data_IF_428447791823
#
_entry.id   IF_428447791823
#
_cell.length_a   1.000
_cell.length_b   1.000
_cell.length_c   1.000
_cell.angle_alpha   90.00
_cell.angle_beta   90.00
_cell.angle_gamma   90.00
#
_symmetry.space_group_name_H-M   'P 1'
#
loop_
_entity.id
_entity.type
_entity.pdbx_description
1 polymer ?
#
# COMPACT_ATOMS: atom_id res chain seq x y z
N UNK A 1 15.32 52.04 55.73
CA UNK A 1 14.20 50.78 55.91
C UNK A 1 14.09 50.05 54.93
N UNK A 2 13.91 48.97 54.57
CA UNK A 2 14.20 47.99 53.12
C UNK A 2 12.63 47.17 53.84
N UNK A 3 12.06 46.94 52.77
CA UNK A 3 11.31 45.61 52.74
C UNK A 3 11.12 44.71 51.06
N UNK A 4 11.56 43.97 50.75
CA UNK A 4 11.20 42.75 50.76
C UNK A 4 10.87 42.58 48.91
N UNK A 5 11.31 42.08 48.36
CA UNK A 5 11.09 41.34 46.73
C UNK A 5 10.83 40.41 47.33
N UNK A 6 9.38 39.83 46.83
CA UNK A 6 8.66 38.70 46.69
C UNK A 6 9.64 37.73 45.78
N UNK A 7 10.34 36.87 45.41
CA UNK A 7 10.32 36.09 44.70
C UNK A 7 9.92 34.63 44.47
N UNK A 8 8.99 34.73 43.34
CA UNK A 8 8.19 33.62 42.78
C UNK A 8 9.08 32.90 42.85
N UNK A 9 9.23 31.66 43.20
CA UNK A 9 10.17 30.48 42.82
C UNK A 9 8.54 29.50 42.20
N UNK A 10 8.69 29.68 41.21
CA UNK A 10 7.46 28.34 39.81
C UNK A 10 8.42 27.60 40.20
N UNK A 11 8.48 25.88 40.84
CA UNK A 11 8.85 24.84 40.33
C UNK A 11 8.95 24.28 39.51
N UNK A 12 9.44 24.22 38.36
CA UNK A 12 9.45 23.73 36.84
C UNK A 12 9.71 22.02 37.97
N UNK A 13 8.55 21.73 37.71
CA UNK A 13 8.37 19.65 37.31
C UNK A 13 8.73 19.47 36.35
N UNK A 14 10.25 19.58 36.01
CA UNK A 14 10.03 18.23 34.55
C UNK A 14 9.61 17.10 34.49
N UNK A 15 8.55 16.52 34.63
CA UNK A 15 7.79 15.66 34.08
C UNK A 15 9.10 15.04 33.18
N UNK A 16 9.78 14.06 33.21
CA UNK A 16 10.90 13.34 32.38
C UNK A 16 9.61 12.40 32.15
N UNK A 17 9.38 12.32 31.04
CA UNK A 17 8.48 10.97 30.34
C UNK A 17 9.50 10.38 30.18
N UNK A 18 8.96 8.85 30.55
CA UNK A 18 10.21 7.95 30.12
C UNK A 18 10.69 7.94 28.92
N UNK A 19 11.83 7.69 28.57
CA UNK A 19 12.67 7.46 26.87
C UNK A 19 12.18 6.47 26.38
N UNK A 20 10.44 5.82 25.98
CA UNK A 20 10.47 4.88 25.08
C UNK A 20 11.62 4.71 24.06
N UNK A 21 12.27 3.46 24.28
CA UNK A 21 13.40 3.04 23.74
C UNK A 21 12.57 2.89 22.11
N UNK A 22 13.54 3.39 20.64
CA UNK A 22 12.41 2.91 19.59
C UNK A 22 12.79 1.58 19.05
N UNK A 23 12.57 0.63 20.35
CA UNK A 23 12.64 -0.96 20.19
C UNK A 23 11.33 -1.55 20.26
N UNK A 24 10.16 -0.69 21.21
CA UNK A 24 9.39 -1.47 21.61
C UNK A 24 7.82 -1.20 20.69
N UNK A 25 7.86 -0.47 19.64
CA UNK A 25 6.89 -0.69 18.95
C UNK A 25 6.63 -1.49 18.09
N UNK A 26 7.42 -2.79 17.94
CA UNK A 26 7.09 -4.11 17.28
C UNK A 26 6.35 -5.13 18.21
N UNK A 27 5.05 -5.32 18.10
CA UNK A 27 4.17 -6.53 18.89
C UNK A 27 5.02 -7.61 18.29
N UNK A 28 5.77 -8.19 19.14
CA UNK A 28 5.77 -9.76 18.53
C UNK A 28 4.82 -10.26 18.59
N UNK A 29 4.01 -10.70 17.85
CA UNK A 29 3.01 -11.88 17.64
C UNK A 29 3.39 -13.26 17.82
N UNK A 30 2.98 -14.11 18.68
CA UNK A 30 3.75 -15.55 18.71
C UNK A 30 3.23 -16.64 17.61
N UNK A 31 3.98 -16.59 16.44
CA UNK A 31 4.59 -17.55 15.53
C UNK A 31 5.58 -18.05 15.60
N UNK A 32 5.57 -19.23 14.84
CA UNK A 32 6.96 -20.10 14.22
C UNK A 32 7.78 -19.00 14.05
N UNK A 33 8.54 -19.22 15.18
CA UNK A 33 10.03 -18.48 14.67
C UNK A 33 10.92 -19.18 13.78
N UNK A 34 11.06 -18.84 12.51
CA UNK A 34 11.96 -19.38 11.92
C UNK A 34 12.61 -18.72 11.58
N UNK A 35 14.26 -19.62 11.41
CA UNK A 35 15.33 -18.91 11.90
C UNK A 35 15.85 -17.87 10.62
N UNK A 36 16.29 -16.61 11.45
CA UNK A 36 16.57 -15.32 9.85
C UNK A 36 15.35 -14.53 9.36
N UNK A 37 14.21 -15.03 9.76
CA UNK A 37 13.08 -14.50 9.16
C UNK A 37 12.60 -13.32 10.62
N UNK A 38 12.29 -12.16 9.96
CA UNK A 38 11.52 -11.19 10.50
C UNK A 38 10.97 -10.47 9.94
N UNK A 39 9.27 -10.23 10.16
CA UNK A 39 8.12 -9.78 9.70
C UNK A 39 8.01 -7.95 9.78
N UNK A 40 7.75 -7.52 8.52
CA UNK A 40 7.06 -6.04 8.87
C UNK A 40 5.93 -6.63 9.33
N UNK A 41 5.37 -6.22 10.50
CA UNK A 41 3.66 -6.37 10.74
C UNK A 41 2.66 -5.09 9.97
N UNK A 42 1.68 -5.39 9.93
CA UNK A 42 0.77 -4.05 9.33
C UNK A 42 -0.32 -4.11 10.60
N UNK A 43 -1.39 -3.18 10.79
CA UNK A 43 -2.66 -2.66 11.23
C UNK A 43 -2.83 -1.26 11.99
N UNK A 44 -3.12 -1.08 13.03
CA UNK A 44 -3.25 0.02 13.25
C UNK A 44 -2.16 1.22 13.78
N UNK A 45 -1.06 0.68 14.05
CA UNK A 45 0.46 0.90 13.77
C UNK A 45 1.02 0.80 13.19
N UNK A 46 0.29 0.31 11.72
CA UNK A 46 1.66 0.45 10.60
C UNK A 46 1.19 -0.06 8.89
N UNK A 47 0.43 1.35 8.26
CA UNK A 47 -0.66 1.16 7.28
C UNK A 47 0.38 0.58 6.33
N UNK A 48 1.34 0.59 5.99
CA UNK A 48 2.12 -0.48 4.99
C UNK A 48 2.25 -1.81 4.29
N UNK A 49 0.89 -1.83 3.78
CA UNK A 49 0.34 -2.90 3.60
C UNK A 49 0.07 -3.37 1.75
N UNK A 50 0.22 -4.56 1.28
CA UNK A 50 -0.13 -4.99 -0.03
C UNK A 50 -0.88 -5.91 -0.52
N UNK A 51 -1.55 -5.89 -1.44
CA UNK A 51 -2.24 -7.38 -1.91
C UNK A 51 -0.98 -8.58 -1.82
N UNK A 52 -1.36 -9.89 -1.48
CA UNK A 52 -0.14 -10.82 -1.77
C UNK A 52 0.14 -11.05 -2.89
N UNK A 53 -1.34 -11.09 -3.81
CA UNK A 53 -0.57 -11.47 -5.74
C UNK A 53 0.07 -10.65 -5.86
N UNK A 54 0.13 -8.99 -5.88
CA UNK A 54 0.51 -7.57 -6.23
C UNK A 54 2.81 -8.08 -5.43
N UNK A 55 2.29 -8.31 -4.57
CA UNK A 55 3.74 -9.33 -3.40
C UNK A 55 4.38 -10.13 -4.18
N UNK A 56 3.83 -11.15 -4.67
CA UNK A 56 4.56 -12.18 -5.22
C UNK A 56 4.44 -12.01 -6.72
N UNK A 57 3.78 -11.35 -7.49
CA UNK A 57 4.19 -11.03 -8.57
C UNK A 57 4.81 -10.11 -8.87
N UNK A 58 5.64 -8.88 -8.20
CA UNK A 58 6.86 -8.51 -7.94
C UNK A 58 8.28 -8.90 -7.79
N UNK A 59 8.18 -9.56 -6.84
CA UNK A 59 9.23 -10.82 -6.62
C UNK A 59 9.68 -11.83 -7.39
N UNK A 60 8.61 -12.45 -8.51
CA UNK A 60 8.86 -13.55 -9.35
C UNK A 60 9.61 -12.52 -10.48
N UNK A 61 9.15 -10.68 -10.75
CA UNK A 61 9.49 -9.98 -11.39
C UNK A 61 11.22 -9.52 -11.22
N UNK A 62 11.67 -9.18 -9.76
CA UNK A 62 12.53 -8.91 -9.29
C UNK A 62 13.66 -10.12 -9.45
N UNK A 63 12.97 -11.23 -9.03
CA UNK A 63 14.11 -12.34 -9.20
C UNK A 63 14.16 -12.76 -11.21
N UNK A 64 13.63 -12.51 -11.56
CA UNK A 64 13.80 -12.99 -13.12
C UNK A 64 14.34 -12.13 -13.67
N UNK A 65 14.60 -10.97 -12.95
CA UNK A 65 15.71 -9.53 -13.60
C UNK A 65 16.68 -9.32 -12.89
N UNK A 66 17.37 -10.30 -12.49
CA UNK A 66 18.19 -9.62 -11.26
C UNK A 66 19.55 -9.68 -12.24
N UNK A 67 20.15 -8.36 -12.35
CA UNK A 67 21.55 -8.19 -12.90
C UNK A 67 22.16 -7.31 -11.82
N UNK A 68 23.35 -7.15 -11.59
CA UNK A 68 24.29 -6.82 -10.87
C UNK A 68 25.17 -6.08 -11.45
N UNK A 69 25.02 -4.81 -10.82
CA UNK A 69 26.20 -3.95 -10.63
C UNK A 69 27.10 -3.82 -10.46
N UNK A 70 28.48 -3.71 -11.39
CA UNK A 70 29.28 -4.41 -10.89
C UNK A 70 30.08 -3.61 -9.72
N UNK A 71 30.84 -4.30 -8.84
CA UNK A 71 31.24 -3.51 -7.84
C UNK A 71 30.08 -3.55 -6.28
N UNK A 72 29.06 -3.59 -6.91
CA UNK A 72 28.23 -3.50 -5.92
C UNK A 72 27.42 -4.82 -4.54
N UNK A 73 27.57 -4.26 -3.50
CA UNK A 73 26.82 -5.39 -2.61
C UNK A 73 25.53 -5.41 -1.99
N UNK A 74 25.20 -4.95 -3.34
CA UNK A 74 23.40 -4.76 -3.03
C UNK A 74 22.63 -4.56 -4.25
N UNK A 75 21.84 -5.23 -4.58
CA UNK A 75 20.62 -5.30 -5.45
C UNK A 75 19.32 -4.65 -5.00
N UNK A 76 18.85 -3.52 -5.24
CA UNK A 76 17.24 -2.44 -5.22
C UNK A 76 17.02 -1.97 -6.27
N UNK A 77 15.70 -2.54 -6.01
CA UNK A 77 14.61 -2.21 -7.27
C UNK A 77 13.08 -2.02 -6.48
N UNK A 78 12.57 -1.05 -6.79
CA UNK A 78 11.09 -0.39 -6.84
C UNK A 78 10.20 -0.84 -7.50
N UNK A 79 8.86 -1.20 -7.51
CA UNK A 79 7.89 -1.98 -8.65
C UNK A 79 6.95 -0.98 -7.84
N UNK A 80 6.26 -0.49 -9.09
CA UNK A 80 4.80 0.34 -8.99
C UNK A 80 5.00 1.90 -8.35
N UNK A 81 6.29 2.43 -8.44
CA UNK A 81 6.09 3.80 -8.20
C UNK A 81 5.32 4.75 -8.83
N UNK A 82 4.75 5.60 -7.25
CA UNK A 82 3.95 6.61 -7.50
C UNK A 82 2.32 5.72 -7.00
N UNK A 83 2.39 4.31 -6.44
CA UNK A 83 1.27 4.14 -6.81
C UNK A 83 0.95 3.28 -4.73
N UNK A 84 -0.41 3.03 -4.01
CA UNK A 84 -0.47 2.60 -2.62
C UNK A 84 0.48 1.46 -2.60
N UNK A 85 0.72 0.82 -3.96
CA UNK A 85 1.16 -0.63 -3.67
C UNK A 85 2.59 -0.44 -4.02
N UNK A 86 3.53 0.20 -3.72
CA UNK A 86 4.60 0.88 -4.42
C UNK A 86 5.92 -0.33 -3.29
N UNK A 87 6.65 -0.90 -3.67
CA UNK A 87 7.70 -1.88 -3.08
C UNK A 87 8.75 -1.99 -3.61
N UNK A 88 9.77 -1.85 -2.54
CA UNK A 88 10.95 -1.96 -2.31
C UNK A 88 11.59 -3.75 -2.27
N UNK A 89 12.31 -3.81 -3.17
CA UNK A 89 13.09 -5.43 -3.06
C UNK A 89 14.61 -5.61 -3.39
N UNK A 90 14.84 -5.83 -2.24
CA UNK A 90 16.48 -6.06 -2.16
C UNK A 90 17.07 -7.27 -2.21
N UNK A 91 17.96 -7.33 -2.17
CA UNK A 91 19.56 -8.10 -1.54
C UNK A 91 20.49 -7.77 -1.41
N UNK A 92 20.71 -7.87 -0.17
CA UNK A 92 22.46 -7.12 0.48
C UNK A 92 23.05 -8.49 0.76
N UNK A 93 24.69 -8.06 0.24
CA UNK A 93 25.85 -8.79 0.97
C UNK A 93 26.82 -8.40 1.22
N UNK A 94 27.80 -8.84 1.88
CA UNK A 94 28.87 -8.51 2.61
C UNK A 94 29.87 -7.85 1.11
N UNK A 95 30.76 -6.87 1.26
CA UNK A 95 31.57 -6.41 0.24
C UNK A 95 32.65 -7.22 -0.07
N UNK A 96 33.12 -7.43 -0.78
CA UNK A 96 33.91 -8.74 -1.19
C UNK A 96 33.41 -10.11 -1.86
N UNK A 97 32.08 -10.21 -1.48
CA UNK A 97 31.93 -11.05 -1.49
C UNK A 97 31.47 -11.98 -3.01
N UNK A 98 31.57 -12.25 -4.09
CA UNK A 98 30.98 -12.78 -5.50
C UNK A 98 29.63 -13.14 -5.22
N UNK A 99 28.39 -12.13 -5.51
CA UNK A 99 26.91 -12.94 -5.70
C UNK A 99 26.89 -13.57 -7.00
N UNK A 100 26.38 -14.89 -6.97
CA UNK A 100 26.29 -15.56 -7.97
C UNK A 100 24.53 -15.59 -8.16
N UNK A 101 23.58 -15.11 -9.12
CA UNK A 101 22.22 -15.35 -8.69
C UNK A 101 21.46 -16.77 -9.30
N UNK A 102 20.72 -16.72 -8.45
CA UNK A 102 19.72 -17.90 -8.46
C UNK A 102 18.56 -18.03 -8.30
N UNK A 103 17.53 -17.84 -9.43
CA UNK A 103 17.06 -16.83 -9.63
C UNK A 103 15.87 -17.91 -8.71
N UNK A 104 15.68 -19.33 -9.07
CA UNK A 104 14.51 -20.07 -7.71
C UNK A 104 15.02 -19.89 -6.28
N UNK A 105 16.29 -20.02 -5.81
CA UNK A 105 16.67 -19.25 -4.58
C UNK A 105 16.28 -18.28 -4.44
N UNK A 106 16.45 -17.51 -5.18
CA UNK A 106 15.64 -15.96 -5.24
C UNK A 106 14.14 -15.81 -4.67
N UNK A 107 13.29 -16.89 -5.54
CA UNK A 107 11.79 -16.81 -5.46
C UNK A 107 11.92 -17.58 -4.56
N UNK A 108 11.83 -18.64 -4.09
CA UNK A 108 11.75 -19.40 -3.02
C UNK A 108 11.98 -18.71 -1.55
N UNK A 109 13.09 -17.81 -1.68
CA UNK A 109 12.67 -17.12 -0.23
C UNK A 109 12.17 -15.45 0.15
N UNK A 110 11.86 -15.28 -1.12
CA UNK A 110 11.54 -13.79 -1.01
C UNK A 110 9.70 -14.37 -0.96
N UNK A 111 9.63 -15.34 -1.45
CA UNK A 111 8.01 -16.20 -1.45
C UNK A 111 7.82 -16.11 0.08
N UNK A 112 8.99 -16.80 0.76
CA UNK A 112 8.75 -17.61 1.88
C UNK A 112 8.43 -16.78 3.17
N UNK A 113 9.58 -15.21 2.53
CA UNK A 113 8.69 -13.88 3.56
C UNK A 113 7.46 -13.86 2.93
N UNK A 114 7.24 -13.39 2.35
CA UNK A 114 5.87 -13.23 1.67
C UNK A 114 4.61 -13.66 2.08
N UNK A 115 5.10 -15.56 2.06
CA UNK A 115 3.92 -16.10 2.29
C UNK A 115 3.67 -16.68 4.15
N UNK A 116 4.77 -16.45 4.77
CA UNK A 116 5.31 -16.66 6.24
C UNK A 116 5.09 -15.19 6.98
N UNK A 117 5.08 -14.17 6.84
CA UNK A 117 5.12 -13.09 7.03
C UNK A 117 3.32 -12.63 6.87
N UNK A 118 2.67 -13.69 7.60
CA UNK A 118 1.13 -13.28 7.54
C UNK A 118 0.45 -13.18 8.60
N UNK A 119 0.34 -11.83 9.43
CA UNK A 119 -0.08 -12.04 10.88
C UNK A 119 -1.45 -12.24 10.92
N UNK A 120 -2.22 -11.88 9.71
CA UNK A 120 -3.88 -11.79 10.13
C UNK A 120 -4.39 -13.00 9.28
N UNK A 121 -3.78 -14.04 8.92
CA UNK A 121 -4.13 -14.97 8.17
C UNK A 121 -4.86 -14.69 6.89
N UNK A 122 -4.39 -13.19 6.46
CA UNK A 122 -5.46 -12.76 5.24
C UNK A 122 -4.70 -12.42 3.95
N UNK A 123 -5.52 -11.76 2.95
CA UNK A 123 -4.39 -11.17 1.28
C UNK A 123 -3.64 -10.00 1.69
N UNK A 124 -3.23 -10.09 2.83
CA UNK A 124 -2.66 -8.70 3.01
C UNK A 124 -0.83 -8.87 3.46
N UNK A 125 0.13 -7.72 2.84
CA UNK A 125 1.44 -8.21 2.99
C UNK A 125 2.06 -7.10 3.18
N UNK A 126 2.87 -7.29 4.15
CA UNK A 126 3.90 -6.13 4.81
C UNK A 126 5.15 -6.00 4.38
N UNK A 127 5.81 -7.37 3.76
CA UNK A 127 7.31 -7.90 3.76
C UNK A 127 8.03 -8.33 4.99
N UNK A 128 9.26 -8.29 4.91
CA UNK A 128 10.03 -8.35 6.26
C UNK A 128 11.39 -8.91 5.43
N UNK A 129 12.58 -9.57 6.16
CA UNK A 129 13.20 -9.61 6.37
C UNK A 129 14.02 -11.41 5.98
N UNK A 130 14.63 -11.58 5.50
CA UNK A 130 15.12 -13.41 5.68
C UNK A 130 16.91 -13.52 5.23
N UNK A 131 17.54 -13.77 6.60
CA UNK A 131 18.78 -14.00 6.18
C UNK A 131 18.91 -15.28 5.51
N UNK A 132 20.03 -15.56 4.29
CA UNK A 132 20.22 -17.12 4.15
C UNK A 132 21.98 -17.09 4.01
N UNK A 133 22.44 -17.46 4.72
CA UNK A 133 23.92 -17.43 4.75
C UNK A 133 24.39 -16.10 5.19
N UNK A 134 25.17 -15.98 4.11
CA UNK A 134 25.73 -14.32 4.32
C UNK A 134 25.09 -13.40 3.45
N UNK A 135 23.90 -13.67 2.69
CA UNK A 135 22.70 -12.67 1.74
C UNK A 135 21.69 -12.86 2.42
N UNK A 136 21.26 -11.34 2.66
CA UNK A 136 20.05 -11.05 3.15
C UNK A 136 19.49 -10.44 1.76
N UNK A 137 17.46 -10.72 2.01
CA UNK A 137 16.72 -10.84 1.38
C UNK A 137 15.50 -9.83 2.17
N UNK A 138 15.12 -9.32 1.47
CA UNK A 138 13.85 -8.15 2.11
C UNK A 138 13.23 -7.44 0.64
N UNK A 139 11.71 -7.40 1.51
CA UNK A 139 10.91 -6.30 0.61
C UNK A 139 10.00 -5.69 1.43
N UNK A 140 9.87 -4.48 0.78
CA UNK A 140 8.58 -3.70 2.30
C UNK A 140 7.99 -2.62 1.60
N UNK A 141 6.94 -1.98 1.70
CA UNK A 141 6.05 -1.20 1.49
C UNK A 141 6.29 -0.05 1.52
N UNK A 142 6.82 0.64 0.68
CA UNK A 142 6.98 2.02 0.98
C UNK A 142 5.86 3.51 0.88
N UNK A 143 5.43 3.26 0.54
CA UNK A 143 4.07 4.01 1.01
C UNK A 143 2.86 3.77 2.39
N UNK A 144 2.59 4.42 2.73
CA UNK A 144 1.79 4.31 3.77
C UNK A 144 -0.17 4.40 3.34
N UNK A 145 -0.66 3.83 3.34
CA UNK A 145 -2.17 3.67 2.92
C UNK A 145 -3.07 4.91 3.85
N UNK A 146 -4.04 5.44 3.56
CA UNK A 146 -4.98 6.43 3.77
C UNK A 146 -5.36 5.55 5.75
N UNK A 147 -5.50 4.35 5.33
CA UNK A 147 -6.43 3.58 6.22
C UNK A 147 -5.94 2.53 6.95
N UNK A 148 -5.78 2.57 8.32
CA UNK A 148 -4.66 0.90 9.10
C UNK A 148 -5.63 -0.43 8.20
N UNK A 149 -4.97 -1.32 8.24
CA UNK A 149 -5.38 -2.50 8.06
C UNK A 149 -6.66 -2.92 9.11
N UNK A 150 -7.70 -3.39 8.99
CA UNK A 150 -8.23 -3.64 10.07
C UNK A 150 -8.85 -5.04 9.76
N UNK A 151 -8.91 -6.85 10.61
CA UNK A 151 -8.88 -7.75 9.87
C UNK A 151 -10.52 -7.47 9.27
N UNK A 152 -10.26 -8.92 8.41
CA UNK A 152 -11.43 -9.50 7.32
C UNK A 152 -12.01 -8.22 6.55
N UNK A 153 -11.48 -6.56 6.18
CA UNK A 153 -10.91 -5.71 5.82
C UNK A 153 -11.34 -6.03 4.01
N UNK A 154 -12.84 -5.79 3.49
CA UNK A 154 -13.07 -6.59 1.92
C UNK A 154 -12.30 -6.07 1.35
N UNK A 155 -11.55 -6.73 0.28
CA UNK A 155 -10.59 -6.49 -0.58
C UNK A 155 -10.52 -4.94 -1.69
N UNK A 156 -11.73 -5.03 -1.78
CA UNK A 156 -12.07 -3.56 -2.60
C UNK A 156 -13.29 -2.99 -2.37
N UNK A 157 -13.57 -1.61 -1.95
CA UNK A 157 -14.97 -0.98 -1.78
C UNK A 157 -15.15 0.45 -2.50
N UNK A 158 -16.17 0.82 -2.34
CA UNK A 158 -15.73 1.96 -3.68
C UNK A 158 -17.32 2.51 -3.34
N UNK A 159 -17.53 4.22 -3.81
CA UNK A 159 -19.00 5.09 -3.95
C UNK A 159 -18.68 5.94 -5.14
N UNK A 160 -19.90 6.40 -5.43
CA UNK A 160 -19.17 6.73 -6.90
C UNK A 160 -20.70 7.96 -6.67
N UNK A 161 -20.35 9.66 -6.80
CA UNK A 161 -20.88 10.55 -7.01
C UNK A 161 -21.41 11.39 -8.55
N UNK A 162 -22.48 11.79 -8.78
CA UNK A 162 -22.41 12.73 -10.09
C UNK A 162 -22.72 14.02 -9.53
N UNK A 163 -21.88 14.42 -10.31
CA UNK A 163 -22.99 16.02 -10.69
C UNK A 163 -23.35 16.14 -12.01
N UNK A 164 -24.76 16.80 -12.02
CA UNK A 164 -25.48 16.32 -13.25
C UNK A 164 -25.52 18.05 -14.13
N UNK A 165 -25.26 17.67 -15.66
CA UNK A 165 -25.06 18.56 -16.27
C UNK A 165 -26.46 18.61 -16.96
N UNK A 166 -26.24 19.41 -17.99
CA UNK A 166 -27.63 19.21 -19.01
C UNK A 166 -27.70 18.52 -19.57
N UNK A 167 -26.55 17.52 -20.01
CA UNK A 167 -25.97 16.75 -21.55
C UNK A 167 -25.23 15.39 -20.78
N UNK A 168 -24.39 16.02 -19.95
CA UNK A 168 -23.10 15.14 -19.82
C UNK A 168 -22.81 15.20 -17.44
N UNK A 169 -22.81 14.30 -17.30
CA UNK A 169 -22.75 14.04 -16.08
C UNK A 169 -21.09 13.88 -15.61
N UNK A 170 -20.63 14.84 -14.88
CA UNK A 170 -19.15 14.33 -14.02
C UNK A 170 -19.50 13.42 -13.36
N UNK A 171 -18.94 12.36 -13.64
CA UNK A 171 -18.76 11.24 -12.96
C UNK A 171 -17.43 11.15 -12.05
N UNK A 172 -16.95 10.86 -10.65
CA UNK A 172 -16.52 10.66 -9.53
C UNK A 172 -16.55 9.22 -8.75
N UNK A 173 -15.88 8.76 -8.87
CA UNK A 173 -15.64 7.16 -8.23
C UNK A 173 -14.77 7.24 -7.28
N UNK A 174 -14.72 7.19 -6.42
CA UNK A 174 -13.09 6.71 -5.17
C UNK A 174 -13.76 5.20 -4.60
N UNK A 175 -12.27 4.54 -4.00
CA UNK A 175 -12.73 3.12 -3.60
C UNK A 175 -11.38 3.48 -2.91
N UNK A 176 -11.22 2.22 -1.83
CA UNK A 176 -10.65 1.75 -0.98
C UNK A 176 -10.11 0.47 -1.55
N UNK A 177 -8.91 -0.14 -1.52
CA UNK A 177 -8.37 -1.68 -1.72
C UNK A 177 -8.85 -1.70 -3.17
N UNK A 178 -8.06 -0.77 -4.13
CA UNK A 178 -8.16 -1.50 -5.29
C UNK A 178 -6.61 -2.43 -5.52
N UNK A 179 -6.89 -3.38 -6.33
CA UNK A 179 -6.21 -4.42 -6.72
C UNK A 179 -5.44 -4.28 -7.86
N UNK A 180 -3.91 -3.03 -7.85
CA UNK A 180 -3.93 -2.72 -8.62
C UNK A 180 -2.64 -1.29 -8.85
N UNK A 181 -2.05 -1.84 -9.39
CA UNK A 181 -0.58 -0.39 -9.67
C UNK A 181 -0.97 0.03 -10.86
N UNK A 182 -2.00 -0.59 -11.57
CA UNK A 182 -2.23 0.19 -13.24
C UNK A 182 -2.64 1.69 -13.30
N UNK A 183 -2.66 2.46 -12.53
CA UNK A 183 -3.35 3.54 -12.20
C UNK A 183 -4.36 3.91 -13.00
N UNK A 184 -5.91 2.74 -12.85
CA UNK A 184 -6.69 2.50 -13.11
C UNK A 184 -6.95 2.78 -14.56
N UNK A 185 -6.24 2.10 -14.87
CA UNK A 185 -6.29 1.82 -16.85
C UNK A 185 -6.67 0.62 -16.92
N UNK A 186 -7.33 -0.73 -15.88
CA UNK A 186 -8.28 -1.56 -16.13
C UNK A 186 -9.27 -1.12 -15.83
N UNK A 187 -9.69 -0.39 -14.99
CA UNK A 187 -11.21 0.33 -14.54
C UNK A 187 -11.28 1.29 -15.99
N UNK A 188 -10.38 2.16 -16.64
CA UNK A 188 -10.66 2.85 -17.65
C UNK A 188 -11.37 2.25 -18.66
N UNK A 189 -10.33 1.03 -19.14
CA UNK A 189 -10.98 -0.14 -20.70
C UNK A 189 -11.97 -1.02 -19.95
N UNK A 190 -12.57 -1.21 -19.30
CA UNK A 190 -13.76 -1.90 -18.84
C UNK A 190 -15.07 -0.96 -18.71
N UNK A 191 -14.73 0.34 -18.01
CA UNK A 191 -16.03 1.59 -18.21
C UNK A 191 -16.03 1.85 -20.15
N UNK A 192 -14.83 1.92 -20.62
CA UNK A 192 -15.14 2.08 -22.30
C UNK A 192 -15.38 1.20 -22.92
N UNK A 193 -14.96 0.06 -22.42
CA UNK A 193 -15.38 -1.19 -23.15
C UNK A 193 -17.35 -1.39 -23.28
N UNK A 194 -17.79 -0.60 -22.48
CA UNK A 194 -19.20 -0.13 -22.50
C UNK A 194 -19.94 0.87 -22.99
N UNK A 195 -19.15 1.57 -23.74
CA UNK A 195 -19.23 2.99 -24.29
C UNK A 195 -19.38 4.00 -23.18
N UNK A 196 -19.51 3.97 -21.90
CA UNK A 196 -19.72 4.81 -21.10
C UNK A 196 -18.78 6.35 -21.02
N UNK A 197 -17.50 6.11 -21.36
CA UNK A 197 -16.82 7.15 -21.21
C UNK A 197 -17.27 7.67 -22.66
N UNK A 198 -17.89 8.83 -22.56
CA UNK A 198 -17.93 9.86 -23.77
C UNK A 198 -16.76 11.05 -24.70
N UNK A 199 -15.66 10.72 -23.83
CA UNK A 199 -13.99 11.62 -24.40
C UNK A 199 -12.98 11.01 -23.26
N UNK A 200 -12.20 10.58 -23.72
CA UNK A 200 -10.65 9.88 -22.82
C UNK A 200 -10.13 11.04 -22.15
N UNK A 201 -10.35 12.42 -23.00
CA UNK A 201 -9.76 13.32 -22.73
C UNK A 201 -9.77 13.71 -21.12
N UNK A 202 -11.13 13.23 -20.70
CA UNK A 202 -11.52 13.67 -19.11
C UNK A 202 -11.43 12.83 -18.29
N UNK A 203 -10.95 11.50 -18.28
CA UNK A 203 -10.18 10.56 -17.80
C UNK A 203 -8.98 11.00 -16.63
N UNK A 204 -9.77 11.00 -15.90
CA UNK A 204 -8.40 11.28 -15.02
C UNK A 204 -8.57 10.53 -13.54
N UNK A 205 -7.44 9.44 -13.31
CA UNK A 205 -6.97 8.62 -12.36
C UNK A 205 -6.08 9.18 -11.27
N UNK A 206 -6.12 9.22 -9.59
CA UNK A 206 -5.41 9.65 -9.03
C UNK A 206 -5.21 8.28 -7.55
N UNK A 207 -4.13 8.19 -7.13
CA UNK A 207 -3.75 7.64 -5.69
C UNK A 207 -3.70 8.75 -4.80
N UNK A 208 -4.16 8.58 -3.44
CA UNK A 208 -4.46 9.13 -2.43
C UNK A 208 -5.12 9.36 -1.49
N UNK A 209 -5.20 10.57 -0.37
CA UNK A 209 -6.11 10.01 0.36
C UNK A 209 -7.36 11.35 -0.03
N UNK A 210 -8.81 11.19 -0.37
CA UNK A 210 -9.79 11.70 -1.11
C UNK A 210 -11.16 11.38 0.04
N UNK A 211 -11.31 12.46 0.26
CA UNK A 211 -12.70 12.77 1.02
C UNK A 211 -13.90 12.21 0.05
N UNK A 212 -14.94 11.48 0.24
CA UNK A 212 -16.41 11.21 -0.62
C UNK A 212 -17.48 10.66 0.30
N UNK A 213 -18.26 11.55 0.19
CA UNK A 213 -19.86 11.32 0.84
C UNK A 213 -19.04 11.43 2.45
N UNK A 214 -18.01 12.11 2.58
CA UNK A 214 -17.57 12.30 4.25
C UNK A 214 -16.87 10.78 4.65
N UNK A 215 -16.04 10.17 4.09
CA UNK A 215 -15.40 8.89 4.10
C UNK A 215 -13.91 8.81 3.27
N UNK A 216 -13.00 8.77 3.94
CA UNK A 216 -11.66 8.36 3.70
C UNK A 216 -11.43 7.35 2.85
N UNK A 217 -11.38 7.47 0.74
CA UNK A 217 -10.42 6.58 0.00
C UNK A 217 -9.26 6.80 -0.11
N UNK A 218 -8.52 5.81 -1.01
CA UNK A 218 -7.27 5.66 -1.30
C UNK A 218 -7.03 5.94 -2.64
N UNK A 219 -8.27 6.47 -3.16
CA UNK A 219 -7.57 6.27 -5.02
C UNK A 219 -9.20 7.35 -5.53
N UNK A 220 -9.19 8.03 -6.29
CA UNK A 220 -10.20 9.03 -7.04
C UNK A 220 -10.30 8.42 -8.77
N UNK A 221 -11.48 8.35 -9.17
CA UNK A 221 -11.67 8.00 -10.65
C UNK A 221 -12.37 9.02 -11.36
N UNK A 222 -11.98 10.45 -12.13
CA UNK A 222 -12.90 11.28 -12.65
C UNK A 222 -13.20 11.04 -14.13
N UNK A 223 -14.64 11.15 -14.94
CA UNK A 223 -14.60 11.17 -16.24
C UNK A 223 -16.33 11.52 -16.58
N UNK A 224 -16.32 12.03 -17.64
CA UNK A 224 -17.52 11.96 -18.14
C UNK A 224 -18.61 10.88 -18.86
N UNK A 225 -19.47 11.40 -18.37
CA UNK A 225 -20.85 9.80 -18.75
C UNK A 225 -21.51 10.70 -19.55
N UNK A 226 -22.39 10.10 -21.20
CA UNK A 226 -23.10 9.71 -21.20
C UNK A 226 -24.96 10.14 -20.19
N UNK A 227 -25.57 10.62 -20.63
CA UNK A 227 -27.14 10.54 -20.03
C UNK A 227 -27.31 9.49 -19.24
N UNK A 228 -27.83 8.96 -18.40
CA UNK A 228 -28.06 8.29 -17.67
C UNK A 228 -26.85 6.59 -17.74
N UNK A 229 -25.85 7.13 -17.83
CA UNK A 229 -24.91 5.88 -17.83
C UNK A 229 -24.15 5.42 -15.94
N UNK A 230 -24.19 6.04 -15.82
CA UNK A 230 -24.24 5.71 -13.67
C UNK A 230 -24.99 4.69 -13.32
N UNK A 231 -25.81 3.88 -13.79
CA UNK A 231 -26.16 2.84 -13.38
C UNK A 231 -25.30 1.83 -13.99
N UNK A 232 -24.54 1.49 -15.02
CA UNK A 232 -23.57 0.51 -15.47
C UNK A 232 -22.42 1.00 -15.07
N UNK A 233 -22.27 1.94 -14.57
CA UNK A 233 -20.68 2.11 -14.14
C UNK A 233 -20.71 1.59 -12.44
N UNK A 234 -21.96 1.64 -11.79
CA UNK A 234 -21.92 0.69 -10.84
C UNK A 234 -21.82 -0.73 -10.68
N UNK A 235 -22.64 -0.98 -11.97
CA UNK A 235 -22.50 -3.01 -11.88
C UNK A 235 -20.77 -2.88 -12.40
N UNK A 236 -20.61 -2.64 -13.26
CA UNK A 236 -18.79 -2.62 -13.98
C UNK A 236 -17.97 -2.44 -13.14
N UNK A 237 -18.05 -1.36 -12.48
CA UNK A 237 -16.77 -1.32 -11.39
C UNK A 237 -17.34 -2.77 -10.06
N UNK A 238 -17.76 -3.62 -9.72
CA UNK A 238 -17.49 -4.32 -9.51
C UNK A 238 -17.45 -5.53 -9.97
N UNK A 239 -17.62 -6.03 -11.40
CA UNK A 239 -17.81 -7.05 -12.26
C UNK A 239 -15.72 -6.66 -12.44
N UNK A 240 -15.19 -5.50 -12.93
CA UNK A 240 -14.05 -5.32 -13.18
C UNK A 240 -12.97 -5.32 -12.58
N UNK A 241 -13.36 -4.12 -10.87
CA UNK A 241 -12.48 -4.59 -9.96
C UNK A 241 -12.66 -5.13 -8.75
N UNK A 242 -13.37 -5.77 -8.62
CA UNK A 242 -13.67 -7.02 -7.82
C UNK A 242 -14.75 -5.87 -6.46
N UNK A 243 -15.04 -4.43 -6.51
CA UNK A 243 -15.44 -3.56 -5.87
C UNK A 243 -16.99 -3.77 -5.60
N UNK A 244 -17.08 -3.61 -4.42
CA UNK A 244 -18.68 -3.43 -4.01
C UNK A 244 -18.28 -1.66 -3.51
N UNK A 245 -19.64 -1.48 -4.73
CA UNK A 245 -19.86 -0.30 -4.78
C UNK A 245 -21.00 -0.32 -3.86
N UNK A 246 -20.94 0.81 -2.92
CA UNK A 246 -21.83 0.96 -1.70
C UNK A 246 -22.75 1.80 -1.63
N UNK A 247 -22.79 3.03 -2.46
CA UNK A 247 -23.27 3.86 -2.49
C UNK A 247 -23.10 4.22 -4.48
N UNK A 248 -24.19 4.56 -5.01
CA UNK A 248 -24.39 5.65 -5.72
C UNK A 248 -25.06 6.67 -6.27
N UNK A 249 -24.92 8.37 -5.82
CA UNK A 249 -26.55 9.12 -5.79
C UNK A 249 -26.15 9.61 -4.15
N UNK A 250 -25.99 11.02 -3.90
CA UNK A 250 -27.12 11.62 -2.95
C UNK A 250 -28.37 11.72 -3.41
#
# INVERSE_FOLDING_TARGET
MKPLLLVSFLAQTVLSLPQASSGDIWRKRDGPQIPGLSCNGYGDGNKKYISKDVAERNVNKFCDDIKIDENSNKIVRKFNEGSIEEIEIAIDWPSGLKFEPDVQRCKDILLEITNKCNTDNDDWRSGGYKKDGEFAYHWHVTKERSRAHVEKMPRAIGVCSTSSGFFIDDMQLCGSGFLGDDFGERLKSGIRGRGLILDEAYWKFEYGEFKCNGELYEWTASFKLGWLGWQQVAAETRDIAGMHITKCRD
#
